data_IF_106343034713
#
_entry.id   IF_106343034713
#
_cell.length_a   1.000
_cell.length_b   1.000
_cell.length_c   1.000
_cell.angle_alpha   90.00
_cell.angle_beta   90.00
_cell.angle_gamma   90.00
#
_symmetry.space_group_name_H-M   'P 1'
#
loop_
_entity.id
_entity.type
_entity.pdbx_description
1 polymer ?
#
# COMPACT_ATOMS: atom_id res chain seq x y z
N UNK A 1 -2.51 -12.09 12.42
CA UNK A 1 -1.08 -11.63 12.10
C UNK A 1 -0.21 -12.81 11.57
N UNK A 2 0.10 -12.24 9.98
CA UNK A 2 1.25 -13.05 9.54
C UNK A 2 2.30 -12.74 9.18
N UNK A 3 3.44 -13.39 9.32
CA UNK A 3 4.87 -13.18 9.22
C UNK A 3 5.21 -14.11 7.76
N UNK A 4 6.13 -13.40 6.31
CA UNK A 4 6.33 -14.18 5.62
C UNK A 4 7.77 -14.63 6.02
N UNK A 5 7.95 -15.77 5.81
CA UNK A 5 9.42 -16.44 6.29
C UNK A 5 9.72 -17.54 5.26
N UNK A 6 9.96 -16.07 3.96
CA UNK A 6 10.71 -16.72 2.50
C UNK A 6 9.21 -18.07 1.94
N UNK A 7 10.72 -18.64 1.20
CA UNK A 7 9.50 -19.27 0.06
C UNK A 7 8.21 -20.41 0.63
N UNK A 8 8.69 -20.66 1.78
CA UNK A 8 7.52 -21.73 2.36
C UNK A 8 6.23 -21.07 2.60
N UNK A 9 5.99 -19.72 2.72
CA UNK A 9 4.93 -18.98 2.60
C UNK A 9 4.18 -18.37 4.21
N UNK A 10 3.02 -17.84 4.40
CA UNK A 10 2.58 -16.77 5.93
C UNK A 10 2.57 -17.69 6.95
N UNK A 11 3.09 -17.93 8.08
CA UNK A 11 2.75 -18.10 9.52
C UNK A 11 2.18 -17.06 9.88
N UNK A 12 0.92 -17.80 11.00
CA UNK A 12 0.57 -17.02 11.96
C UNK A 12 1.11 -16.72 13.09
N UNK A 13 1.70 -15.66 13.64
CA UNK A 13 2.45 -15.02 14.71
C UNK A 13 1.77 -14.33 15.64
N UNK A 14 0.72 -14.60 15.61
CA UNK A 14 -0.13 -13.33 16.55
C UNK A 14 0.03 -14.15 18.00
N UNK A 15 0.80 -15.15 18.71
CA UNK A 15 0.86 -15.41 19.73
C UNK A 15 2.64 -15.11 19.96
N UNK A 16 3.36 -14.32 19.60
CA UNK A 16 4.74 -13.80 19.31
C UNK A 16 4.89 -12.45 19.64
N UNK A 17 3.30 -11.72 19.69
CA UNK A 17 3.55 -10.17 19.63
C UNK A 17 3.48 -10.33 21.44
N UNK A 18 4.36 -9.68 22.02
CA UNK A 18 4.06 -9.13 22.88
C UNK A 18 2.73 -8.84 23.69
N UNK A 19 2.39 -9.26 25.08
CA UNK A 19 1.13 -8.91 26.25
C UNK A 19 1.37 -7.44 25.78
N UNK A 20 -0.21 -6.77 25.17
CA UNK A 20 -0.47 -5.14 25.25
C UNK A 20 0.07 -4.86 24.14
N UNK A 21 0.70 -5.69 23.13
CA UNK A 21 1.20 -4.88 21.63
C UNK A 21 -0.39 -4.14 21.25
N UNK A 22 0.08 -2.68 21.10
CA UNK A 22 -0.90 -2.22 20.22
C UNK A 22 -1.94 -2.61 19.08
N UNK A 23 -0.93 -2.99 18.08
CA UNK A 23 -1.38 -3.74 17.01
C UNK A 23 -2.70 -4.83 17.06
N UNK A 24 -2.34 -5.76 18.19
CA UNK A 24 -2.88 -6.69 18.96
C UNK A 24 -4.37 -6.43 19.35
N UNK A 25 -4.12 -5.59 20.08
CA UNK A 25 -5.53 -4.57 20.58
C UNK A 25 -6.43 -3.91 19.83
N UNK A 26 -5.86 -3.44 18.82
CA UNK A 26 -6.69 -2.92 17.41
C UNK A 26 -7.25 -3.58 16.31
N UNK A 27 -6.47 -4.75 16.14
CA UNK A 27 -6.69 -5.78 15.38
C UNK A 27 -7.90 -6.01 15.97
N UNK A 28 -8.15 -6.57 17.48
CA UNK A 28 -8.87 -7.11 17.72
C UNK A 28 -10.49 -6.63 17.98
N UNK A 29 -10.41 -4.99 18.12
CA UNK A 29 -11.48 -3.96 18.29
C UNK A 29 -12.29 -4.32 16.74
N UNK A 30 -10.74 -3.82 16.07
CA UNK A 30 -11.37 -3.57 14.24
C UNK A 30 -12.50 -5.09 14.16
N UNK A 31 -11.48 -6.47 14.39
CA UNK A 31 -12.71 -7.41 13.47
C UNK A 31 -13.97 -8.16 15.06
N UNK A 32 -13.75 -7.48 16.20
CA UNK A 32 -15.36 -7.46 17.03
C UNK A 32 -15.87 -6.85 16.37
N UNK A 33 -15.96 -5.70 15.91
CA UNK A 33 -17.09 -4.84 15.20
C UNK A 33 -17.26 -5.43 14.28
N UNK A 34 -16.55 -5.99 13.16
CA UNK A 34 -16.66 -6.16 11.90
C UNK A 34 -17.78 -7.35 11.45
N UNK A 35 -17.33 -8.16 12.85
CA UNK A 35 -18.18 -9.46 12.65
C UNK A 35 -19.81 -9.25 13.47
N UNK A 36 -20.02 -7.99 13.55
CA UNK A 36 -21.81 -7.84 13.80
C UNK A 36 -22.22 -7.05 12.81
N UNK A 37 -21.15 -6.97 11.25
CA UNK A 37 -22.06 -6.41 10.41
C UNK A 37 -22.16 -7.71 9.33
N UNK A 38 -23.20 -7.30 8.16
CA UNK A 38 -23.67 -8.32 7.61
C UNK A 38 -22.66 -8.19 6.01
N UNK A 39 -22.05 -9.33 5.54
CA UNK A 39 -21.11 -9.64 4.32
C UNK A 39 -21.46 -10.69 3.73
N UNK A 40 -20.89 -10.94 2.29
CA UNK A 40 -20.73 -12.34 1.75
C UNK A 40 -19.79 -13.03 1.71
N UNK A 41 -18.65 -12.13 2.67
CA UNK A 41 -17.29 -13.01 2.52
C UNK A 41 -17.39 -12.51 4.19
N UNK A 42 -16.23 -13.67 4.92
CA UNK A 42 -15.60 -13.21 6.25
C UNK A 42 -15.13 -12.04 6.16
N UNK A 43 -15.80 -11.08 7.14
CA UNK A 43 -15.33 -9.91 7.99
C UNK A 43 -13.84 -9.58 8.94
N UNK A 44 -13.24 -10.15 8.16
CA UNK A 44 -11.72 -9.80 9.36
C UNK A 44 -10.70 -9.52 8.60
N UNK A 45 -9.51 -8.74 9.11
CA UNK A 45 -8.55 -7.99 8.97
C UNK A 45 -7.75 -8.72 9.62
N UNK A 46 -6.58 -8.87 8.64
CA UNK A 46 -5.73 -9.18 8.80
C UNK A 46 -3.98 -8.55 8.73
N UNK A 47 -3.05 -8.22 9.13
CA UNK A 47 -1.77 -7.59 9.34
C UNK A 47 -0.92 -8.80 9.24
N UNK A 48 -0.14 -8.27 7.72
CA UNK A 48 0.84 -9.21 6.82
C UNK A 48 1.76 -8.25 7.36
N UNK A 49 3.03 -8.76 8.00
CA UNK A 49 4.64 -7.93 7.93
C UNK A 49 5.44 -8.89 7.19
N UNK A 50 6.44 -8.40 6.63
CA UNK A 50 7.70 -8.97 6.18
C UNK A 50 9.04 -8.73 6.80
N UNK A 51 9.75 -9.55 7.17
CA UNK A 51 10.61 -9.81 7.84
C UNK A 51 10.70 -9.27 9.59
N UNK A 52 10.19 -8.24 9.87
CA UNK A 52 9.53 -8.02 10.98
C UNK A 52 8.30 -7.01 11.70
N UNK A 53 8.26 -6.85 12.55
CA UNK A 53 6.86 -6.18 12.97
C UNK A 53 6.54 -4.69 12.88
N UNK A 54 7.87 -3.94 12.23
CA UNK A 54 8.33 -2.46 11.77
C UNK A 54 8.54 -2.56 10.34
N UNK A 55 7.99 -3.80 9.42
CA UNK A 55 8.28 -3.62 8.09
C UNK A 55 7.45 -4.70 7.47
N UNK A 56 6.91 -3.71 6.18
CA UNK A 56 5.33 -3.93 5.50
C UNK A 56 4.08 -3.32 6.30
N UNK A 57 3.16 -4.81 7.08
CA UNK A 57 2.66 -3.99 8.21
C UNK A 57 1.02 -4.01 7.51
N UNK A 58 1.00 -4.37 5.64
CA UNK A 58 -0.32 -4.30 5.26
C UNK A 58 -1.58 -4.86 6.04
N UNK A 59 -2.76 -4.10 5.58
CA UNK A 59 -3.57 -4.54 6.20
C UNK A 59 -4.30 -5.30 5.07
N UNK A 60 -5.38 -6.49 5.59
CA UNK A 60 -5.68 -7.06 4.16
C UNK A 60 -6.95 -7.86 4.59
N UNK A 61 -8.01 -7.60 3.72
CA UNK A 61 -9.36 -8.53 4.22
C UNK A 61 -9.96 -9.29 3.20
N UNK A 62 -10.67 -9.79 3.42
CA UNK A 62 -11.14 -10.85 2.19
C UNK A 62 -11.87 -10.42 1.41
N UNK A 63 -12.57 -9.22 1.36
CA UNK A 63 -13.12 -8.35 0.64
C UNK A 63 -12.19 -7.97 -0.43
N UNK A 64 -11.31 -7.54 -0.09
CA UNK A 64 -10.26 -6.92 -0.75
C UNK A 64 -9.22 -7.81 -2.17
N UNK A 65 -9.87 -9.17 -1.73
CA UNK A 65 -9.68 -11.03 -2.63
C UNK A 65 -10.38 -11.05 -2.88
N UNK A 66 -11.37 -10.63 -3.39
CA UNK A 66 -12.17 -11.16 -4.35
C UNK A 66 -11.82 -10.94 -5.53
N UNK A 67 -12.79 -11.76 -6.25
CA UNK A 67 -12.61 -10.98 -7.72
C UNK A 67 -13.05 -9.48 -8.19
N UNK A 68 -12.23 -8.88 -8.75
CA UNK A 68 -13.05 -7.41 -9.48
C UNK A 68 -12.75 -7.51 -10.58
N UNK A 69 -12.23 -7.68 -11.95
CA UNK A 69 -11.80 -7.15 -12.68
C UNK A 69 -12.81 -7.32 -14.00
N UNK A 70 -13.58 -8.50 -13.32
CA UNK A 70 -14.61 -9.04 -14.96
C UNK A 70 -16.30 -8.67 -13.79
N UNK A 71 -16.11 -8.69 -12.83
CA UNK A 71 -17.82 -9.01 -12.05
C UNK A 71 -17.98 -7.04 -11.71
N UNK A 72 -16.89 -6.81 -10.90
CA UNK A 72 -16.80 -5.55 -10.00
C UNK A 72 -17.32 -6.26 -8.75
N UNK A 73 -17.18 -7.17 -8.81
CA UNK A 73 -17.64 -8.02 -6.95
C UNK A 73 -17.67 -6.56 -5.91
N UNK A 74 -16.62 -6.32 -5.71
CA UNK A 74 -16.27 -5.31 -4.74
C UNK A 74 -16.72 -4.14 -5.21
N UNK A 75 -16.76 -3.39 -5.81
CA UNK A 75 -17.72 -1.87 -5.50
C UNK A 75 -18.83 -2.05 -5.43
N UNK A 76 -19.54 -3.67 -6.11
CA UNK A 76 -21.14 -3.68 -6.17
C UNK A 76 -21.39 -4.72 -4.66
N UNK A 77 -20.14 -4.69 -3.87
CA UNK A 77 -20.55 -5.06 -2.87
C UNK A 77 -21.52 -4.64 -1.94
N UNK A 78 -22.54 -4.64 -1.21
CA UNK A 78 -23.42 -4.70 0.21
C UNK A 78 -22.81 -4.65 1.57
N UNK A 79 -22.83 -3.69 2.04
CA UNK A 79 -22.70 -3.93 4.19
C UNK A 79 -23.96 -3.29 4.67
N UNK A 80 -24.50 -4.63 5.62
CA UNK A 80 -26.05 -4.54 5.83
C UNK A 80 -27.54 -3.97 4.75
N UNK A 81 -27.20 -4.08 3.94
CA UNK A 81 -27.89 -3.85 2.66
C UNK A 81 -27.67 -2.59 1.93
N UNK A 82 -26.62 -1.35 2.28
CA UNK A 82 -25.88 -0.19 2.17
C UNK A 82 -25.01 -0.25 0.99
N UNK A 83 -24.82 0.14 0.14
CA UNK A 83 -24.03 0.42 -0.61
C UNK A 83 -22.42 1.10 -0.17
N UNK A 84 -21.38 0.18 -0.74
CA UNK A 84 -19.83 0.66 -0.50
C UNK A 84 -19.40 1.42 -1.30
N UNK A 85 -18.26 2.70 -1.29
CA UNK A 85 -17.11 3.45 -2.20
C UNK A 85 -16.10 2.89 -1.99
N UNK A 86 -15.25 3.02 -2.96
CA UNK A 86 -14.31 2.43 -2.80
C UNK A 86 -12.99 3.95 -3.20
N UNK A 87 -12.36 4.18 -1.85
CA UNK A 87 -11.14 5.50 -1.92
C UNK A 87 -9.85 4.84 -2.41
N UNK A 88 -9.05 5.21 -3.15
CA UNK A 88 -7.83 5.22 -3.44
C UNK A 88 -6.90 6.05 -3.04
N UNK A 89 -5.55 5.93 -2.66
CA UNK A 89 -4.67 7.12 -2.16
C UNK A 89 -3.92 7.20 -3.60
N UNK A 90 -4.02 8.35 -4.36
CA UNK A 90 -2.91 8.87 -5.47
C UNK A 90 -1.53 8.60 -4.85
N UNK A 91 -0.53 8.13 -5.87
CA UNK A 91 0.51 8.43 -5.38
C UNK A 91 1.00 8.24 -3.71
N UNK A 92 0.50 7.03 -3.30
CA UNK A 92 0.59 7.06 -1.68
C UNK A 92 2.23 7.33 -1.28
N UNK A 93 2.81 5.96 -1.79
CA UNK A 93 4.52 5.57 -1.36
C UNK A 93 5.12 7.46 -1.66
N UNK A 94 4.94 8.19 -2.97
CA UNK A 94 5.52 9.17 -3.20
C UNK A 94 5.51 10.43 -2.12
N UNK A 95 4.31 10.29 -1.91
CA UNK A 95 3.68 11.53 -0.99
C UNK A 95 4.29 11.36 0.47
N UNK A 96 3.78 9.85 1.40
CA UNK A 96 4.98 9.40 2.45
C UNK A 96 6.48 9.75 1.93
N UNK A 97 6.57 9.37 1.21
CA UNK A 97 8.35 10.08 1.45
C UNK A 97 8.41 11.04 1.35
N UNK A 98 7.72 11.94 0.39
CA UNK A 98 8.14 13.50 0.22
C UNK A 98 7.70 14.27 1.78
N UNK A 99 6.42 13.67 2.41
CA UNK A 99 6.19 14.39 3.92
C UNK A 99 7.04 14.23 4.84
N UNK A 100 7.13 12.68 4.92
CA UNK A 100 7.74 12.10 5.87
C UNK A 100 9.16 12.47 6.09
N UNK A 101 10.05 12.34 4.97
CA UNK A 101 11.47 12.54 5.02
C UNK A 101 12.41 13.96 4.50
N UNK A 102 11.02 14.80 4.05
CA UNK A 102 11.21 16.24 3.65
C UNK A 102 10.50 16.88 4.22
N UNK A 103 9.10 16.97 4.61
CA UNK A 103 8.20 17.82 5.28
C UNK A 103 7.70 18.65 4.01
N UNK A 104 7.58 18.02 2.76
CA UNK A 104 7.42 18.66 1.33
C UNK A 104 5.88 18.03 1.01
N UNK A 105 4.98 18.36 -0.19
CA UNK A 105 4.01 17.88 -0.82
C UNK A 105 4.27 17.50 -1.78
N UNK A 106 3.72 16.59 -2.53
CA UNK A 106 3.80 16.66 -3.52
C UNK A 106 3.19 16.78 -4.56
N UNK A 107 2.35 17.60 -4.49
CA UNK A 107 1.30 18.68 -4.68
C UNK A 107 -0.08 17.69 -5.87
N UNK A 108 -1.14 18.36 -6.30
CA UNK A 108 -2.52 17.33 -6.91
C UNK A 108 -2.35 16.20 -7.86
N UNK A 109 -1.28 16.07 -8.62
CA UNK A 109 -0.76 15.01 -9.54
C UNK A 109 0.50 14.79 -9.81
N UNK A 110 1.59 14.29 -9.28
CA UNK A 110 2.76 14.10 -8.97
C UNK A 110 2.95 13.48 -9.74
N UNK A 111 2.41 12.39 -10.18
CA UNK A 111 2.73 10.94 -11.76
C UNK A 111 2.40 12.18 -12.92
N UNK A 112 1.60 12.86 -13.43
CA UNK A 112 1.23 13.76 -14.81
C UNK A 112 2.40 14.74 -14.29
N UNK A 113 3.12 15.58 -13.32
CA UNK A 113 4.07 16.17 -13.21
C UNK A 113 5.16 15.53 -14.16
N UNK A 114 5.80 14.17 -13.34
CA UNK A 114 6.99 13.77 -13.79
C UNK A 114 6.27 13.11 -15.18
N UNK A 115 5.02 12.62 -15.79
CA UNK A 115 4.87 12.25 -17.04
C UNK A 115 5.35 13.63 -17.80
N UNK A 116 4.71 14.49 -17.89
CA UNK A 116 4.67 15.63 -18.60
C UNK A 116 6.82 15.77 -18.41
N UNK A 117 7.36 15.84 -17.73
CA UNK A 117 8.97 16.05 -17.96
C UNK A 117 9.79 15.12 -18.28
N UNK A 118 8.78 13.50 -18.32
CA UNK A 118 9.48 12.49 -18.94
C UNK A 118 8.89 12.25 -20.62
N UNK A 119 8.29 13.46 -21.23
CA UNK A 119 8.15 13.06 -22.87
C UNK A 119 6.70 12.52 -22.99
N UNK A 120 6.04 12.71 -21.87
CA UNK A 120 4.82 11.96 -22.49
C UNK A 120 4.37 10.51 -22.34
N UNK A 121 5.39 10.12 -21.45
CA UNK A 121 5.16 8.58 -21.22
C UNK A 121 3.41 8.30 -20.02
N UNK A 122 3.24 7.25 -20.12
CA UNK A 122 1.89 6.87 -19.37
C UNK A 122 2.10 6.62 -18.14
N UNK A 123 0.86 7.23 -17.79
CA UNK A 123 0.96 7.37 -15.85
C UNK A 123 1.44 5.70 -15.75
N UNK A 124 0.85 4.72 -15.94
CA UNK A 124 1.65 3.47 -15.50
C UNK A 124 2.75 3.29 -15.49
N UNK A 125 3.57 3.80 -16.52
CA UNK A 125 4.81 3.45 -16.68
C UNK A 125 5.27 4.38 -15.48
N UNK A 126 5.26 5.65 -15.36
CA UNK A 126 5.68 6.66 -14.14
C UNK A 126 5.64 5.70 -12.76
N UNK A 127 4.39 5.29 -12.31
CA UNK A 127 3.71 4.77 -11.40
C UNK A 127 4.82 3.23 -11.22
N UNK A 128 4.83 2.47 -12.34
CA UNK A 128 5.64 1.42 -12.16
C UNK A 128 6.88 1.39 -11.59
N UNK A 129 7.33 3.29 -12.28
CA UNK A 129 9.09 3.55 -12.08
C UNK A 129 9.24 3.44 -10.41
N UNK A 130 8.44 4.14 -10.01
CA UNK A 130 8.29 4.71 -9.31
C UNK A 130 8.23 3.75 -7.75
N UNK A 131 7.16 2.62 -7.95
CA UNK A 131 7.05 1.67 -6.88
C UNK A 131 8.40 0.65 -6.64
N UNK A 132 8.89 0.50 -7.92
CA UNK A 132 10.40 -0.46 -7.95
C UNK A 132 11.59 0.39 -7.38
N UNK A 133 11.91 1.61 -7.71
CA UNK A 133 12.89 2.77 -7.39
C UNK A 133 12.65 2.81 -6.41
N UNK A 134 11.66 3.02 -5.19
CA UNK A 134 11.39 3.26 -4.16
C UNK A 134 11.49 1.82 -3.31
N UNK A 135 11.22 0.79 -4.00
CA UNK A 135 11.11 -0.65 -3.31
C UNK A 135 12.62 -1.51 -3.48
N UNK A 136 13.28 -1.14 -4.46
CA UNK A 136 14.64 -1.42 -4.10
C UNK A 136 15.86 -0.89 -2.95
N UNK A 137 16.81 -1.86 -3.06
CA UNK A 137 17.54 -1.14 -2.23
C UNK A 137 19.25 -0.68 -2.91
N UNK A 138 19.08 -1.26 -4.67
CA UNK A 138 20.06 -0.45 -5.31
C UNK A 138 19.31 -0.29 -7.00
N UNK A 139 19.79 0.59 -7.31
CA UNK A 139 19.33 1.38 -9.04
C UNK A 139 19.50 -0.25 -9.92
N UNK A 140 20.26 -0.99 -9.81
CA UNK A 140 20.51 -2.45 -11.05
C UNK A 140 19.03 -3.57 -10.33
N UNK A 141 18.92 -3.36 -8.81
CA UNK A 141 17.69 -3.95 -8.39
C UNK A 141 16.63 -3.91 -8.81
N UNK A 142 16.18 -2.49 -9.12
CA UNK A 142 15.12 -1.49 -9.82
C UNK A 142 14.70 -2.05 -11.09
N UNK A 143 16.16 -1.13 -12.12
CA UNK A 143 16.19 -1.87 -13.47
C UNK A 143 16.12 -3.27 -13.69
N UNK A 144 16.45 -4.24 -13.10
CA UNK A 144 16.32 -5.65 -13.23
C UNK A 144 14.17 -6.23 -13.08
N UNK A 145 14.25 -5.66 -11.83
CA UNK A 145 12.36 -5.66 -12.19
C UNK A 145 11.86 -5.01 -12.92
N UNK A 146 12.29 -3.59 -13.65
CA UNK A 146 11.90 -3.23 -14.88
C UNK A 146 12.08 -3.98 -15.98
N UNK A 147 12.92 -4.43 -16.21
CA UNK A 147 13.38 -5.26 -17.54
C UNK A 147 12.49 -6.55 -17.27
N UNK A 148 12.17 -7.13 -16.34
CA UNK A 148 11.29 -8.41 -16.22
C UNK A 148 10.03 -8.25 -16.76
N UNK A 149 9.47 -7.16 -16.19
CA UNK A 149 8.07 -6.52 -17.03
C UNK A 149 8.11 -5.85 -18.47
N UNK A 150 9.16 -6.05 -18.82
CA UNK A 150 9.43 -5.76 -20.20
C UNK A 150 9.22 -4.56 -20.32
N UNK A 151 9.26 -3.21 -19.72
CA UNK A 151 8.60 -1.75 -19.77
C UNK A 151 9.51 -0.81 -20.41
N UNK A 152 10.47 -1.42 -21.29
CA UNK A 152 11.75 -0.96 -22.18
C UNK A 152 12.80 -0.20 -21.13
N UNK A 153 14.29 0.05 -21.88
CA UNK A 153 15.33 0.78 -21.07
C UNK A 153 14.88 1.95 -20.98
N UNK A 154 14.92 3.05 -22.05
CA UNK A 154 14.87 4.08 -22.66
C UNK A 154 13.65 4.65 -21.65
N UNK A 155 12.63 4.36 -21.56
CA UNK A 155 11.43 4.32 -20.54
C UNK A 155 12.15 4.55 -18.89
N UNK A 156 12.46 3.67 -18.30
CA UNK A 156 13.33 3.66 -17.26
C UNK A 156 14.43 4.88 -16.93
N UNK A 157 15.63 5.12 -17.56
CA UNK A 157 16.24 6.84 -17.96
C UNK A 157 15.62 7.81 -17.60
N UNK A 158 14.62 8.09 -18.72
CA UNK A 158 13.95 8.92 -19.23
C UNK A 158 12.79 9.43 -17.59
N UNK A 159 12.05 8.44 -17.17
CA UNK A 159 11.26 8.71 -15.79
C UNK A 159 12.31 8.77 -14.61
N UNK A 160 13.39 8.19 -14.97
CA UNK A 160 14.28 8.24 -13.75
C UNK A 160 14.63 10.06 -13.39
N UNK A 161 15.27 10.62 -14.74
CA UNK A 161 15.71 12.00 -15.21
C UNK A 161 14.76 12.78 -14.72
N UNK A 162 13.36 12.34 -14.91
CA UNK A 162 12.18 13.27 -14.73
C UNK A 162 11.83 13.17 -13.11
N UNK A 163 11.89 11.77 -12.59
CA UNK A 163 11.79 11.96 -11.46
C UNK A 163 12.17 12.98 -10.26
N UNK A 164 13.85 12.75 -10.72
CA UNK A 164 14.67 13.31 -9.88
C UNK A 164 15.17 14.72 -10.56
N UNK A 165 14.59 15.30 -11.60
CA UNK A 165 14.25 16.93 -12.06
C UNK A 165 12.92 17.29 -10.84
N UNK A 166 11.99 16.63 -10.97
CA UNK A 166 10.54 17.39 -10.33
C UNK A 166 11.10 16.78 -8.47
N UNK A 167 11.52 16.31 -8.10
CA UNK A 167 11.58 15.65 -6.79
C UNK A 167 13.30 15.29 -6.66
N UNK A 168 13.89 16.81 -6.84
CA UNK A 168 15.49 16.18 -6.41
C UNK A 168 16.09 15.84 -5.05
N UNK A 169 15.11 15.82 -4.06
CA UNK A 169 15.07 15.42 -2.33
C UNK A 169 15.22 14.03 -2.52
N UNK A 170 14.41 13.73 -3.17
CA UNK A 170 13.67 12.21 -3.47
C UNK A 170 15.12 10.92 -3.56
N UNK A 171 14.92 10.47 -2.23
CA UNK A 171 16.37 9.16 -2.58
C UNK A 171 15.62 7.71 -3.03
N UNK A 172 15.90 7.63 -4.05
CA UNK A 172 15.58 6.26 -5.00
C UNK A 172 16.69 5.33 -4.57
N UNK A 173 16.04 3.94 -4.84
CA UNK A 173 17.09 2.91 -4.27
C UNK A 173 16.99 2.54 -2.98
N UNK A 174 16.77 3.17 -1.97
CA UNK A 174 16.79 2.83 -0.29
C UNK A 174 16.17 2.02 0.16
N UNK A 175 14.89 1.40 -0.22
CA UNK A 175 14.15 0.49 0.07
C UNK A 175 13.05 1.31 1.16
N UNK A 176 12.84 2.41 0.50
CA UNK A 176 12.24 2.91 1.70
C UNK A 176 10.36 2.77 1.56
N UNK A 177 10.05 1.58 0.23
CA UNK A 177 8.64 1.47 -0.34
C UNK A 177 8.12 0.22 0.96
N UNK A 178 9.06 -0.19 1.80
CA UNK A 178 8.68 -1.32 2.67
C UNK A 178 8.14 -0.14 3.78
N UNK A 179 8.85 0.74 4.19
CA UNK A 179 8.55 1.63 5.39
C UNK A 179 7.28 2.34 5.13
N UNK A 180 7.08 2.48 4.09
CA UNK A 180 6.00 3.27 2.91
C UNK A 180 4.93 2.34 3.49
N UNK A 181 4.92 1.01 3.50
CA UNK A 181 4.10 0.37 3.41
C UNK A 181 3.61 -0.16 5.11
N UNK A 182 4.55 0.02 5.88
CA UNK A 182 4.35 0.24 6.86
C UNK A 182 3.57 1.15 7.62
N UNK A 183 4.05 2.80 7.60
CA UNK A 183 3.07 3.54 7.53
C UNK A 183 1.30 3.75 6.80
N UNK A 184 1.39 3.22 5.90
CA UNK A 184 -0.08 3.14 5.19
C UNK A 184 -0.81 2.24 5.96
N UNK A 185 -0.14 0.80 6.24
CA UNK A 185 -1.07 0.46 7.18
C UNK A 185 -1.04 0.17 8.81
N UNK A 186 -0.20 1.48 9.39
CA UNK A 186 -0.86 2.26 10.60
C UNK A 186 -2.27 3.24 10.34
N UNK A 187 -2.19 4.01 8.99
CA UNK A 187 -3.29 5.01 8.59
C UNK A 187 -4.12 4.28 8.72
N UNK A 188 -4.35 3.48 7.74
CA UNK A 188 -5.53 2.65 7.55
C UNK A 188 -6.00 2.00 8.60
N UNK A 189 -5.32 1.79 9.47
CA UNK A 189 -5.64 0.82 10.76
C UNK A 189 -6.31 2.16 11.91
N UNK A 190 -5.37 3.18 11.73
CA UNK A 190 -6.22 4.01 12.55
C UNK A 190 -7.72 4.72 12.00
N UNK A 191 -8.12 4.78 10.47
CA UNK A 191 -9.41 5.10 10.01
C UNK A 191 -9.96 4.18 10.16
N UNK A 192 -9.69 2.34 10.13
CA UNK A 192 -10.42 1.44 10.68
C UNK A 192 -10.90 1.92 11.92
N UNK A 193 -10.35 2.30 12.84
CA UNK A 193 -10.05 2.33 14.39
C UNK A 193 -11.75 3.48 14.78
N UNK A 194 -11.39 4.90 13.57
CA UNK A 194 -12.42 6.28 13.30
C UNK A 194 -13.51 4.96 13.21
N UNK A 195 -13.85 4.43 12.05
CA UNK A 195 -14.91 3.78 11.68
C UNK A 195 -15.72 3.23 12.79
N UNK A 196 -14.78 2.25 13.35
CA UNK A 196 -15.73 1.60 14.41
C UNK A 196 -16.30 2.19 16.05
N UNK A 197 -15.51 3.85 16.52
CA UNK A 197 -15.95 4.54 16.75
C UNK A 197 -17.13 5.49 16.38
N UNK A 198 -17.68 5.59 15.32
CA UNK A 198 -18.16 6.32 14.31
C UNK A 198 -19.62 5.39 13.77
N UNK A 199 -19.49 3.77 14.38
CA UNK A 199 -20.47 3.13 13.52
C UNK A 199 -20.40 2.74 12.14
N UNK A 200 -19.57 3.13 10.97
CA UNK A 200 -19.01 3.39 9.99
C UNK A 200 -17.63 1.86 9.77
N UNK A 201 -18.13 1.39 8.59
CA UNK A 201 -17.71 0.03 8.17
C UNK A 201 -16.10 0.53 7.42
N UNK A 202 -15.24 0.33 7.30
CA UNK A 202 -14.28 1.00 6.96
C UNK A 202 -13.59 -0.74 6.27
N UNK A 203 -12.66 -0.94 5.58
CA UNK A 203 -12.45 -2.37 4.54
C UNK A 203 -11.07 -2.04 4.04
#
# INVERSE_FOLDING_TARGET
MLLNEGEDGWREIVAQLPKGHPDKADLTKINEFLKDHAWACKGRVVLKYKHSVFQSGRLYTDHQQLPDRRFRIRINARIDGESVCEVDFNANHLRLALAVLHGEDAGDSPYEDIMGLAGQRSRDLVKSFITKAMGAYSREAAHNSWNRDALGTSNFREIEAATMTRFPMLKLYDGWGINAQNLEGAILRDVMLQGVDTDIVVL
#
